data_IF_777552347079
#
_entry.id   IF_777552347079
#
_cell.length_a   1.000
_cell.length_b   1.000
_cell.length_c   1.000
_cell.angle_alpha   90.00
_cell.angle_beta   90.00
_cell.angle_gamma   90.00
#
_symmetry.space_group_name_H-M   'P 1'
#
loop_
_entity.id
_entity.type
_entity.pdbx_description
1 polymer ?
#
# COMPACT_ATOMS: atom_id res chain seq x y z
N UNK A 1 13.76 18.65 -2.18
CA UNK A 1 12.71 17.55 -2.03
C UNK A 1 12.72 16.17 -2.30
N UNK A 2 12.16 15.22 -2.12
CA UNK A 2 12.20 14.10 -2.66
C UNK A 2 11.38 13.78 -3.89
N UNK A 3 11.55 12.93 -4.54
CA UNK A 3 10.79 12.55 -5.55
C UNK A 3 10.20 11.30 -5.08
N UNK A 4 8.53 11.16 -5.51
CA UNK A 4 7.93 10.29 -5.19
C UNK A 4 7.18 9.18 -6.34
N UNK A 5 7.64 7.76 -6.16
CA UNK A 5 7.11 6.75 -7.13
C UNK A 5 6.83 5.74 -6.71
N UNK A 6 6.08 5.09 -8.08
CA UNK A 6 5.35 4.22 -7.41
C UNK A 6 5.59 3.08 -8.46
N UNK A 7 5.53 1.99 -7.68
CA UNK A 7 6.00 0.29 -8.13
C UNK A 7 4.62 0.22 -8.57
N UNK A 8 4.66 -0.72 -10.11
CA UNK A 8 3.90 -1.32 -10.42
C UNK A 8 2.83 -1.86 -9.83
N UNK A 9 2.95 -2.77 -8.75
CA UNK A 9 2.36 -3.24 -7.35
C UNK A 9 1.48 -2.45 -6.66
N UNK A 10 1.62 -1.03 -6.30
CA UNK A 10 1.19 0.57 -5.90
C UNK A 10 0.35 0.54 -6.61
N UNK A 11 0.55 0.92 -8.14
CA UNK A 11 -0.22 1.12 -8.72
C UNK A 11 -1.58 0.50 -9.01
N UNK A 12 -1.26 -1.18 -9.42
CA UNK A 12 -2.63 -2.10 -9.20
C UNK A 12 -2.98 -2.21 -7.89
N UNK A 13 -2.67 -2.11 -7.12
CA UNK A 13 -3.31 -1.62 -5.65
C UNK A 13 -4.26 -0.77 -5.73
N UNK A 14 -3.77 0.58 -6.21
CA UNK A 14 -4.71 1.88 -5.72
C UNK A 14 -5.92 1.81 -7.01
N UNK A 15 -5.57 0.73 -7.81
CA UNK A 15 -6.75 1.29 -9.01
C UNK A 15 -7.89 0.06 -8.52
N UNK A 16 -7.20 -1.27 -7.86
CA UNK A 16 -7.77 -2.42 -7.39
C UNK A 16 -9.21 -1.74 -6.40
N UNK A 17 -8.47 -1.24 -5.66
CA UNK A 17 -9.20 -0.26 -4.29
C UNK A 17 -9.87 0.46 -4.72
N UNK A 18 -9.58 1.51 -6.03
CA UNK A 18 -10.87 2.86 -6.71
C UNK A 18 -12.00 1.38 -7.08
N UNK A 19 -11.22 0.42 -8.05
CA UNK A 19 -12.98 -0.44 -8.93
C UNK A 19 -13.65 -0.68 -7.91
N UNK A 20 -13.03 -1.53 -6.96
CA UNK A 20 -13.76 -1.85 -5.47
C UNK A 20 -14.49 -1.09 -4.57
N UNK A 21 -14.37 0.28 -4.47
CA UNK A 21 -15.50 0.89 -3.73
C UNK A 21 -16.55 1.40 -4.79
N UNK A 22 -15.62 1.94 -6.58
CA UNK A 22 -16.84 2.26 -7.58
C UNK A 22 -17.87 1.64 -7.66
N UNK A 23 -17.77 0.35 -7.24
CA UNK A 23 -19.13 -0.22 -7.78
C UNK A 23 -20.25 -0.10 -6.89
N UNK A 24 -19.78 0.94 -5.64
CA UNK A 24 -20.90 0.21 -4.72
C UNK A 24 -20.85 2.10 -4.66
N UNK A 25 -20.31 2.97 -4.25
CA UNK A 25 -19.95 4.58 -4.55
C UNK A 25 -18.93 5.26 -5.44
N UNK A 26 -19.56 5.40 -6.84
CA UNK A 26 -18.18 5.91 -7.81
C UNK A 26 -17.69 7.17 -7.25
N UNK A 27 -18.41 7.87 -6.32
CA UNK A 27 -18.12 8.94 -5.80
C UNK A 27 -16.96 9.26 -4.61
N UNK A 28 -17.11 8.53 -4.01
CA UNK A 28 -16.22 7.45 -2.54
C UNK A 28 -15.43 6.98 -3.27
N UNK A 29 -15.16 6.46 -4.25
CA UNK A 29 -14.10 6.05 -5.29
C UNK A 29 -13.48 7.11 -5.41
N UNK A 30 -13.75 8.26 -6.10
CA UNK A 30 -12.76 8.96 -6.55
C UNK A 30 -12.52 10.12 -5.19
N UNK A 31 -12.85 9.85 -4.48
CA UNK A 31 -12.42 11.08 -3.13
C UNK A 31 -11.70 9.85 -2.69
N UNK A 32 -11.89 8.88 -2.13
CA UNK A 32 -10.93 7.86 -1.98
C UNK A 32 -9.26 8.03 -2.76
N UNK A 33 -9.40 7.88 -3.92
CA UNK A 33 -8.10 7.67 -4.75
C UNK A 33 -7.49 9.18 -4.81
N UNK A 34 -8.07 10.37 -4.67
CA UNK A 34 -7.17 11.79 -4.10
C UNK A 34 -6.91 11.76 -2.81
N UNK A 35 -7.41 11.11 -2.02
CA UNK A 35 -6.99 11.18 -0.49
C UNK A 35 -5.98 10.40 -0.30
N UNK A 36 -5.21 9.07 -1.06
CA UNK A 36 -4.32 8.36 -0.92
C UNK A 36 -3.00 8.94 -1.65
N UNK A 37 -3.73 9.61 -2.89
CA UNK A 37 -2.50 9.98 -3.55
C UNK A 37 -1.89 11.53 -3.06
N UNK A 38 -3.12 12.46 -2.95
CA UNK A 38 -2.62 13.26 -2.35
C UNK A 38 -1.95 12.98 -0.44
N UNK A 39 -2.18 12.66 0.38
CA UNK A 39 -1.29 12.21 1.46
C UNK A 39 0.01 11.48 1.41
N UNK A 40 -0.03 10.99 0.11
CA UNK A 40 1.35 10.27 -0.64
C UNK A 40 2.09 11.10 -0.97
N UNK A 41 1.62 12.15 -1.69
CA UNK A 41 2.30 13.47 -2.22
C UNK A 41 2.78 14.27 -0.76
N UNK A 42 2.68 13.95 0.14
CA UNK A 42 3.01 14.79 1.39
C UNK A 42 4.75 14.13 1.48
N UNK A 43 4.75 12.90 1.71
CA UNK A 43 6.60 12.26 1.63
C UNK A 43 7.32 12.87 0.59
N UNK A 44 7.00 13.49 -0.23
CA UNK A 44 7.86 14.66 -1.02
C UNK A 44 8.74 15.23 -0.19
N UNK A 45 7.69 16.54 0.61
CA UNK A 45 8.31 17.34 1.71
C UNK A 45 9.04 16.27 3.26
N UNK A 46 8.07 15.17 3.54
CA UNK A 46 8.29 14.52 4.75
C UNK A 46 8.80 12.98 4.37
N UNK A 47 9.60 12.58 3.98
CA UNK A 47 10.01 11.41 3.44
C UNK A 47 10.11 10.49 4.94
N UNK A 48 10.23 11.04 5.91
CA UNK A 48 10.25 9.42 7.04
C UNK A 48 8.73 9.88 7.98
N UNK A 49 8.29 10.99 7.81
CA UNK A 49 6.56 10.87 8.34
C UNK A 49 6.05 9.39 8.59
N UNK A 50 6.04 8.45 7.82
CA UNK A 50 5.30 7.34 8.33
C UNK A 50 6.71 6.44 9.15
N UNK A 51 5.93 5.62 9.86
CA UNK A 51 7.10 4.84 11.47
C UNK A 51 7.12 3.87 10.38
N UNK A 52 8.58 3.31 10.87
CA UNK A 52 9.32 2.18 10.56
C UNK A 52 9.11 0.92 10.20
N UNK A 53 8.25 0.02 9.83
CA UNK A 53 7.84 -1.30 9.62
C UNK A 53 8.42 -2.32 10.35
N UNK A 54 7.84 -2.57 11.23
CA UNK A 54 8.90 -3.60 12.56
C UNK A 54 9.21 -4.82 11.94
N UNK A 55 7.80 -5.30 10.69
CA UNK A 55 8.38 -6.48 9.85
C UNK A 55 8.90 -6.51 9.01
N UNK A 56 9.09 -4.92 8.14
CA UNK A 56 10.07 -4.90 7.14
C UNK A 56 10.65 -3.55 7.37
N UNK A 57 11.90 -3.22 8.23
CA UNK A 57 12.80 -2.45 8.68
C UNK A 57 13.36 -1.67 7.67
N UNK A 58 13.79 -2.22 6.28
CA UNK A 58 13.87 -1.46 5.32
C UNK A 58 12.54 -0.18 4.58
N UNK A 59 11.04 -0.15 5.41
CA UNK A 59 10.23 -0.14 5.07
C UNK A 59 9.31 0.87 6.09
N UNK A 60 8.62 1.72 5.44
CA UNK A 60 8.11 2.66 6.51
C UNK A 60 6.69 2.30 6.01
N UNK A 61 5.32 2.42 6.84
CA UNK A 61 4.05 2.87 6.90
C UNK A 61 3.62 4.06 6.83
N UNK A 62 2.84 4.73 6.37
CA UNK A 62 1.68 5.40 6.29
C UNK A 62 0.77 5.44 6.01
N UNK A 63 -0.26 5.65 7.69
CA UNK A 63 -1.78 5.97 7.47
C UNK A 63 -2.60 6.77 7.57
N UNK A 64 -3.35 6.60 6.49
CA UNK A 64 -4.22 7.47 5.28
C UNK A 64 -5.98 7.29 5.63
N UNK A 65 -6.29 8.16 7.01
CA UNK A 65 -7.75 8.53 7.22
C UNK A 65 -8.79 8.29 6.30
N UNK A 66 -9.67 7.45 6.10
CA UNK A 66 -10.80 8.31 5.49
C UNK A 66 -12.02 7.37 5.64
N UNK A 67 -12.82 7.95 5.86
CA UNK A 67 -14.32 7.56 6.40
C UNK A 67 -14.03 6.77 7.82
N UNK A 68 -14.99 6.30 8.08
CA UNK A 68 -14.40 5.28 9.59
C UNK A 68 -12.88 4.25 9.60
N UNK A 69 -12.94 4.48 8.38
CA UNK A 69 -11.39 3.44 8.36
C UNK A 69 -10.49 3.99 7.74
N UNK A 70 -9.36 3.47 6.80
CA UNK A 70 -8.83 3.98 5.94
C UNK A 70 -7.71 3.21 5.23
N UNK A 71 -6.49 3.61 5.24
CA UNK A 71 -5.76 3.10 4.08
C UNK A 71 -4.50 2.59 4.40
N UNK A 72 -3.43 2.01 4.04
CA UNK A 72 -1.84 2.06 5.12
C UNK A 72 -1.16 1.40 3.16
N UNK A 73 0.28 2.60 3.31
CA UNK A 73 0.58 2.54 2.42
C UNK A 73 2.32 2.04 2.38
N UNK A 74 2.52 1.18 2.42
CA UNK A 74 4.19 0.77 2.89
C UNK A 74 5.01 1.20 1.66
N UNK A 75 5.90 1.88 1.66
CA UNK A 75 6.79 2.40 0.70
C UNK A 75 8.43 2.83 1.57
N UNK A 76 9.15 2.59 0.84
CA UNK A 76 10.74 3.28 1.12
C UNK A 76 11.53 4.63 0.63
N UNK A 77 12.35 4.58 1.55
CA UNK A 77 13.23 5.76 1.19
C UNK A 77 14.46 5.41 0.98
N UNK A 78 14.81 5.90 -0.43
CA UNK A 78 16.61 5.76 -0.84
C UNK A 78 17.06 7.24 -1.58
N UNK A 79 17.75 7.56 -0.89
CA UNK A 79 18.42 9.16 -0.60
C UNK A 79 17.12 9.79 -0.72
N UNK A 80 17.11 10.50 -2.54
CA UNK A 80 16.18 11.43 -2.77
C UNK A 80 14.50 11.06 -3.45
N UNK A 81 14.66 10.23 -3.47
CA UNK A 81 13.41 8.84 -3.80
C UNK A 81 12.45 8.44 -2.72
N UNK A 82 11.34 8.51 -3.06
CA UNK A 82 10.42 7.64 -1.96
C UNK A 82 9.57 6.75 -2.99
N UNK A 83 9.72 5.24 -3.02
CA UNK A 83 9.03 4.54 -3.74
C UNK A 83 7.89 4.25 -2.54
N UNK A 84 7.05 4.08 -3.42
CA UNK A 84 5.02 3.52 -2.70
C UNK A 84 5.49 1.79 -3.29
N UNK A 85 5.12 1.14 -2.30
CA UNK A 85 5.48 -0.11 -2.86
C UNK A 85 4.14 -1.14 -3.27
N UNK A 86 3.22 -0.28 -1.76
CA UNK A 86 1.54 -1.38 -1.64
C UNK A 86 1.36 -0.56 -0.99
N UNK A 87 -0.15 -0.67 -1.51
CA UNK A 87 -1.52 0.06 -0.79
C UNK A 87 -2.76 -0.58 -0.15
N UNK A 88 -2.99 -1.08 0.66
CA UNK A 88 -4.00 -2.06 1.19
C UNK A 88 -5.03 -0.69 2.36
N UNK A 89 -6.16 -1.25 2.68
CA UNK A 89 -7.49 -0.84 3.23
C UNK A 89 -6.99 -1.53 4.77
N UNK A 90 -6.86 -0.77 5.35
CA UNK A 90 -6.74 -1.32 6.86
C UNK A 90 -7.12 -2.16 7.55
N UNK A 91 -8.77 -3.03 6.62
CA UNK A 91 -9.31 -4.01 6.85
C UNK A 91 -8.78 -5.10 6.60
N UNK A 92 -7.91 -5.00 5.36
CA UNK A 92 -7.38 -6.43 4.61
C UNK A 92 -6.16 -7.42 5.50
N UNK A 93 -6.10 -8.25 5.21
CA UNK A 93 -5.17 -9.40 6.28
C UNK A 93 -3.44 -8.41 6.36
N UNK A 94 -3.34 -8.15 5.07
CA UNK A 94 -1.84 -7.45 4.54
C UNK A 94 -2.46 -7.08 3.31
N UNK A 95 -0.71 -7.19 2.94
CA UNK A 95 -0.85 -6.66 1.26
C UNK A 95 -0.96 -7.35 0.29
N UNK A 96 -1.49 -6.88 -0.75
CA UNK A 96 -1.54 -7.44 -1.99
C UNK A 96 -0.52 -7.21 -2.85
N UNK A 97 0.60 -8.21 -3.15
CA UNK A 97 1.47 -7.88 -3.63
C UNK A 97 1.81 -9.07 -4.83
N UNK A 98 2.58 -8.64 -6.08
CA UNK A 98 2.50 -9.90 -7.10
C UNK A 98 2.94 -11.24 -6.02
N UNK A 99 2.06 -12.43 -6.57
CA UNK A 99 2.07 -13.51 -5.84
C UNK A 99 3.96 -13.64 -5.98
N UNK A 100 4.86 -13.85 -4.89
CA UNK A 100 6.12 -14.57 -4.65
C UNK A 100 6.11 -15.76 -5.57
N UNK A 101 7.31 -15.63 -5.60
CA UNK A 101 7.57 -17.21 -6.03
C UNK A 101 6.89 -18.20 -5.58
N UNK A 102 5.98 -19.30 -5.99
CA UNK A 102 5.18 -20.10 -5.10
C UNK A 102 6.47 -20.25 -4.14
N UNK A 103 6.02 -20.82 -2.78
CA UNK A 103 7.07 -21.74 -2.40
C UNK A 103 7.74 -23.33 -2.45
N UNK A 104 9.37 -23.50 -2.64
CA UNK A 104 8.91 -24.68 -2.75
C UNK A 104 7.97 -25.60 -1.81
N UNK A 105 7.46 -26.79 -2.84
CA UNK A 105 6.64 -27.68 -1.59
C UNK A 105 7.26 -27.90 -0.95
N UNK A 106 6.48 -27.43 -0.04
CA UNK A 106 7.23 -27.67 1.49
C UNK A 106 6.16 -29.54 1.50
N UNK A 107 6.90 -30.00 3.06
CA UNK A 107 6.21 -31.42 3.76
C UNK A 107 4.80 -30.13 4.01
N UNK A 108 4.16 -30.44 2.97
CA UNK A 108 2.77 -29.61 3.59
C UNK A 108 2.30 -28.80 4.22
N UNK A 109 2.28 -28.77 3.80
CA UNK A 109 1.95 -27.57 4.49
C UNK A 109 0.28 -27.22 3.76
N UNK A 110 0.26 -28.41 3.20
CA UNK A 110 -0.29 -27.49 3.04
C UNK A 110 -0.97 -27.97 3.27
N UNK A 111 -1.10 -27.47 3.29
CA UNK A 111 -2.48 -27.36 3.58
C UNK A 111 -2.64 -27.35 3.78
N UNK A 112 -3.07 -27.35 3.87
CA UNK A 112 -2.69 -26.65 4.28
C UNK A 112 -3.83 -26.36 4.44
N UNK A 113 -4.02 -26.73 3.95
CA UNK A 113 -4.45 -26.19 4.06
C UNK A 113 -4.75 -25.51 4.98
N UNK A 114 -4.14 -25.81 4.12
CA UNK A 114 -4.42 -25.49 5.25
C UNK A 114 -3.70 -24.77 5.57
#
# INVERSE_FOLDING_TARGET
MAQVVYSRNATSNIERLHRFLAEKNPDAAARAANTILDRLDTLARFPRLGPVDPDRPSTRQLFISFGAAGYVARYSVLGDTVTVLAVRHMREAGYLEEPPKPPPPGPSSRRRRS
#
